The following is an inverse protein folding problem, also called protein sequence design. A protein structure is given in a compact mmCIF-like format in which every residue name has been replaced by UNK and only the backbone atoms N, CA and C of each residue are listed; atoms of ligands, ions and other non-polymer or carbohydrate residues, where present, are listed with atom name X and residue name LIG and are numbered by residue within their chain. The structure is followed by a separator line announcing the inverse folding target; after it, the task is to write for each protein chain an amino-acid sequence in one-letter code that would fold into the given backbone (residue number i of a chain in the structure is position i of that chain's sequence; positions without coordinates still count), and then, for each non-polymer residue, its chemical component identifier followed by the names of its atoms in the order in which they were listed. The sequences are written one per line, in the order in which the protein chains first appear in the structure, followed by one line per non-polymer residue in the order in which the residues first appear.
data_IF_907741073660
#
_entry.id   IF_907741073660
#
_cell.length_a   1.000
_cell.length_b   1.000
_cell.length_c   1.000
_cell.angle_alpha   90.00
_cell.angle_beta   90.00
_cell.angle_gamma   90.00
#
_symmetry.space_group_name_H-M   'P 1'
#
loop_
_entity.id
_entity.type
_entity.pdbx_description
1 polymer ?
2 non-polymer ?
3 water ?
#
# COMPACT_ATOMS: atom_id res chain seq x y z
N UNK A 5 25.06 0.54 20.51
CA UNK A 5 24.31 -0.33 19.54
C UNK A 5 23.49 0.42 18.51
N UNK A 6 24.06 1.44 17.88
CA UNK A 6 23.29 2.21 16.89
C UNK A 6 24.09 2.65 15.65
N UNK A 7 23.46 2.54 14.48
CA UNK A 7 24.06 2.94 13.21
C UNK A 7 23.34 4.16 12.63
N UNK A 8 24.06 5.25 12.52
CA UNK A 8 23.52 6.51 12.02
C UNK A 8 23.78 6.70 10.54
N UNK A 9 22.73 7.00 9.77
CA UNK A 9 22.86 7.20 8.33
C UNK A 9 23.51 8.54 8.02
N UNK A 10 24.72 8.49 7.49
CA UNK A 10 25.46 9.69 7.13
C UNK A 10 25.64 9.78 5.64
N UNK A 11 26.82 10.21 5.20
CA UNK A 11 27.07 10.34 3.76
C UNK A 11 27.39 9.04 3.05
N UNK A 12 27.89 8.08 3.81
CA UNK A 12 28.25 6.78 3.28
C UNK A 12 27.10 6.07 2.58
N UNK A 13 27.41 5.25 1.57
CA UNK A 13 26.48 4.46 0.76
C UNK A 13 25.54 3.60 1.58
N UNK A 14 24.32 3.43 1.10
CA UNK A 14 23.33 2.63 1.82
C UNK A 14 23.87 1.29 2.26
N UNK A 15 24.57 0.60 1.37
CA UNK A 15 25.12 -0.71 1.66
C UNK A 15 26.25 -0.63 2.68
N UNK A 16 26.71 0.58 2.94
CA UNK A 16 27.78 0.78 3.87
C UNK A 16 27.23 0.62 5.29
N UNK A 17 25.96 0.99 5.45
CA UNK A 17 25.31 0.88 6.75
C UNK A 17 24.70 -0.47 7.05
N UNK A 18 24.18 -1.17 6.03
CA UNK A 18 23.64 -2.47 6.32
C UNK A 18 24.83 -3.30 6.80
N UNK A 19 26.02 -2.87 6.38
CA UNK A 19 27.26 -3.55 6.77
C UNK A 19 27.51 -3.29 8.23
N UNK A 20 27.48 -2.02 8.61
CA UNK A 20 27.69 -1.65 9.99
C UNK A 20 26.64 -2.32 10.86
N UNK A 21 25.41 -2.37 10.36
CA UNK A 21 24.32 -2.97 11.10
C UNK A 21 24.57 -4.45 11.37
N UNK A 22 24.75 -5.23 10.31
CA UNK A 22 25.02 -6.67 10.46
C UNK A 22 26.25 -6.94 11.31
N UNK A 23 27.25 -6.07 11.19
CA UNK A 23 28.48 -6.19 11.96
C UNK A 23 28.22 -6.18 13.46
N UNK A 24 27.38 -5.26 13.93
CA UNK A 24 27.05 -5.20 15.35
C UNK A 24 26.20 -6.41 15.72
N UNK A 25 25.41 -6.86 14.76
CA UNK A 25 24.58 -8.02 14.98
C UNK A 25 25.46 -9.26 15.06
N UNK A 26 26.48 -9.30 14.21
CA UNK A 26 27.41 -10.41 14.23
C UNK A 26 28.06 -10.43 15.60
N UNK A 27 28.62 -9.29 15.99
CA UNK A 27 29.30 -9.12 17.27
C UNK A 27 28.41 -9.22 18.52
N UNK A 28 27.28 -9.90 18.39
CA UNK A 28 26.42 -10.06 19.54
C UNK A 28 25.14 -9.27 19.54
N UNK A 29 25.26 -7.95 19.63
CA UNK A 29 24.13 -7.02 19.66
C UNK A 29 22.82 -7.75 19.47
N UNK A 30 21.92 -7.61 20.44
CA UNK A 30 20.63 -8.28 20.35
C UNK A 30 19.57 -7.37 19.73
N UNK A 31 19.90 -6.08 19.65
CA UNK A 31 19.03 -5.04 19.07
C UNK A 31 19.94 -3.93 18.54
N UNK A 32 19.86 -3.66 17.25
CA UNK A 32 20.67 -2.61 16.65
C UNK A 32 19.71 -1.54 16.16
N UNK A 33 20.02 -0.28 16.46
CA UNK A 33 19.17 0.83 16.08
C UNK A 33 19.65 1.57 14.84
N UNK A 34 18.78 1.70 13.85
CA UNK A 34 19.13 2.42 12.64
C UNK A 34 18.46 3.79 12.73
N UNK A 35 19.28 4.81 12.94
CA UNK A 35 18.81 6.18 13.08
C UNK A 35 19.16 7.06 11.89
N UNK A 36 18.24 7.97 11.56
CA UNK A 36 18.42 8.91 10.46
C UNK A 36 17.47 10.08 10.61
N UNK A 37 17.75 11.15 9.87
CA UNK A 37 16.93 12.35 9.89
C UNK A 37 16.91 13.00 8.52
N UNK A 38 15.97 13.91 8.31
CA UNK A 38 15.89 14.58 7.03
C UNK A 38 15.65 13.62 5.89
N UNK A 39 16.31 13.84 4.76
CA UNK A 39 16.13 12.95 3.62
C UNK A 39 16.87 11.63 3.79
N UNK A 40 17.73 11.56 4.80
CA UNK A 40 18.48 10.34 5.05
C UNK A 40 17.61 9.26 5.68
N UNK A 41 16.32 9.55 5.87
CA UNK A 41 15.38 8.60 6.47
C UNK A 41 14.97 7.50 5.48
N UNK A 42 14.98 7.85 4.20
CA UNK A 42 14.64 6.94 3.13
C UNK A 42 15.73 5.91 3.08
N UNK A 43 16.97 6.38 3.24
CA UNK A 43 18.12 5.50 3.25
C UNK A 43 18.11 4.64 4.50
N UNK A 44 17.44 5.13 5.54
CA UNK A 44 17.35 4.39 6.79
C UNK A 44 16.46 3.18 6.60
N UNK A 45 15.31 3.38 5.98
CA UNK A 45 14.41 2.25 5.75
C UNK A 45 15.06 1.31 4.74
N UNK A 46 15.92 1.88 3.89
CA UNK A 46 16.65 1.11 2.89
C UNK A 46 17.49 0.09 3.65
N UNK A 47 18.31 0.60 4.55
CA UNK A 47 19.19 -0.24 5.36
C UNK A 47 18.42 -1.34 6.07
N UNK A 48 17.50 -0.96 6.96
CA UNK A 48 16.69 -1.95 7.67
C UNK A 48 16.00 -2.96 6.73
N UNK A 49 15.61 -2.53 5.55
CA UNK A 49 14.97 -3.45 4.60
C UNK A 49 15.95 -4.45 4.06
N UNK A 50 17.10 -3.99 3.58
CA UNK A 50 18.12 -4.89 3.06
C UNK A 50 18.62 -5.90 4.10
N UNK A 51 18.68 -5.46 5.35
CA UNK A 51 19.16 -6.29 6.45
C UNK A 51 18.19 -7.43 6.75
N UNK A 52 17.00 -7.09 7.21
CA UNK A 52 15.99 -8.09 7.53
C UNK A 52 15.66 -8.96 6.31
N UNK A 53 15.71 -8.34 5.14
CA UNK A 53 15.37 -9.04 3.93
C UNK A 53 16.47 -9.84 3.25
N UNK A 54 17.48 -9.15 2.75
CA UNK A 54 18.55 -9.80 2.03
C UNK A 54 19.58 -10.62 2.85
N UNK A 55 19.83 -10.25 4.12
CA UNK A 55 20.84 -10.94 4.91
C UNK A 55 20.48 -11.68 6.19
N UNK A 56 19.56 -11.15 6.98
CA UNK A 56 19.20 -11.78 8.26
C UNK A 56 17.73 -12.10 8.47
N UNK A 57 17.05 -12.52 7.41
CA UNK A 57 15.63 -12.85 7.50
C UNK A 57 15.35 -13.84 8.63
N UNK A 58 15.95 -15.01 8.52
CA UNK A 58 15.78 -16.08 9.49
C UNK A 58 15.71 -15.63 10.95
N UNK A 59 16.68 -14.83 11.38
CA UNK A 59 16.75 -14.40 12.77
C UNK A 59 16.86 -12.90 13.08
N UNK A 60 16.01 -12.08 12.48
CA UNK A 60 16.05 -10.65 12.75
C UNK A 60 14.72 -9.96 12.42
N UNK A 61 14.03 -9.49 13.46
CA UNK A 61 12.73 -8.82 13.30
C UNK A 61 12.83 -7.30 13.59
N UNK A 62 11.86 -6.54 13.11
CA UNK A 62 11.83 -5.10 13.38
C UNK A 62 11.12 -5.00 14.72
N UNK A 63 11.86 -4.63 15.77
CA UNK A 63 11.32 -4.53 17.13
C UNK A 63 10.36 -3.38 17.34
N UNK A 64 10.53 -2.30 16.57
CA UNK A 64 9.68 -1.13 16.70
C UNK A 64 10.22 -0.02 15.83
N UNK A 65 9.34 0.89 15.46
CA UNK A 65 9.74 2.03 14.67
C UNK A 65 9.18 3.27 15.35
N UNK A 66 10.06 4.22 15.63
CA UNK A 66 9.65 5.45 16.28
C UNK A 66 10.20 6.64 15.52
N UNK A 67 9.33 7.63 15.31
CA UNK A 67 9.69 8.84 14.61
C UNK A 67 9.72 10.01 15.54
N UNK A 68 10.22 11.14 15.05
CA UNK A 68 10.27 12.32 15.87
C UNK A 68 10.77 13.52 15.10
N UNK A 69 10.81 14.66 15.78
CA UNK A 69 11.26 15.92 15.20
C UNK A 69 12.46 16.48 15.96
N UNK A 70 13.60 16.55 15.29
CA UNK A 70 14.79 17.08 15.91
C UNK A 70 14.76 18.59 15.69
N UNK A 71 15.76 19.30 16.21
CA UNK A 71 15.82 20.76 16.06
C UNK A 71 17.13 21.19 15.39
N UNK A 72 17.01 22.09 14.42
CA UNK A 72 18.16 22.62 13.72
C UNK A 72 18.33 24.12 13.96
N UNK A 73 19.52 24.57 14.36
CA UNK A 73 19.79 25.99 14.62
C UNK A 73 19.93 26.78 13.33
N UNK A 74 19.26 27.91 13.24
CA UNK A 74 19.35 28.73 12.04
C UNK A 74 20.18 29.99 12.30
N UNK A 75 20.54 30.70 11.25
CA UNK A 75 21.33 31.92 11.36
C UNK A 75 20.74 32.93 12.32
N UNK A 76 19.49 32.71 12.72
CA UNK A 76 18.80 33.62 13.62
C UNK A 76 18.71 33.11 15.08
N UNK A 77 19.56 32.15 15.41
CA UNK A 77 19.53 31.63 16.77
C UNK A 77 18.22 30.91 17.03
N UNK A 78 17.35 30.97 16.05
CA UNK A 78 16.06 30.32 16.14
C UNK A 78 16.31 28.93 15.58
N UNK A 79 15.29 28.09 15.56
CA UNK A 79 15.47 26.74 15.07
C UNK A 79 14.40 26.19 14.11
N UNK A 80 14.88 25.43 13.13
CA UNK A 80 14.04 24.77 12.12
C UNK A 80 13.72 23.37 12.63
N UNK A 81 12.88 22.63 11.91
CA UNK A 81 12.57 21.28 12.34
C UNK A 81 12.88 20.28 11.23
N UNK A 82 13.43 19.12 11.60
CA UNK A 82 13.77 18.07 10.65
C UNK A 82 13.27 16.73 11.16
N UNK A 83 12.45 16.05 10.38
CA UNK A 83 11.94 14.75 10.81
C UNK A 83 13.10 13.80 11.10
N UNK A 84 12.81 12.74 11.83
CA UNK A 84 13.83 11.75 12.14
C UNK A 84 13.14 10.40 12.23
N UNK A 85 13.92 9.33 12.13
CA UNK A 85 13.33 8.01 12.23
C UNK A 85 14.28 7.12 13.01
N UNK A 86 13.72 6.19 13.75
CA UNK A 86 14.52 5.23 14.50
C UNK A 86 13.95 3.85 14.21
N UNK A 87 14.78 2.97 13.64
CA UNK A 87 14.35 1.61 13.34
C UNK A 87 15.18 0.62 14.14
N UNK A 88 14.53 -0.03 15.11
CA UNK A 88 15.19 -0.99 15.97
C UNK A 88 14.95 -2.41 15.48
N UNK A 89 16.00 -3.02 14.97
CA UNK A 89 15.93 -4.40 14.50
C UNK A 89 16.39 -5.28 15.65
N UNK A 90 15.62 -6.31 15.96
CA UNK A 90 15.97 -7.21 17.05
C UNK A 90 16.08 -8.66 16.54
N UNK A 91 16.81 -9.48 17.29
CA UNK A 91 16.99 -10.89 16.93
C UNK A 91 15.67 -11.65 17.10
N UNK A 92 15.22 -12.29 16.02
CA UNK A 92 13.94 -13.02 16.04
C UNK A 92 13.72 -13.86 17.29
N UNK A 93 12.67 -13.49 18.02
CA UNK A 93 12.26 -14.17 19.24
C UNK A 93 10.91 -14.84 18.96
N UNK B 5 -8.97 5.25 4.35
CA UNK B 5 -8.47 6.63 4.67
C UNK B 5 -6.98 6.77 4.43
N UNK B 6 -6.62 7.22 3.24
CA UNK B 6 -5.21 7.32 2.87
C UNK B 6 -4.78 8.55 2.09
N UNK B 7 -3.57 9.02 2.41
CA UNK B 7 -2.96 10.17 1.74
C UNK B 7 -1.57 9.72 1.33
N UNK B 8 -1.32 9.70 0.04
CA UNK B 8 -0.04 9.28 -0.49
C UNK B 8 0.82 10.52 -0.68
N UNK B 9 2.08 10.42 -0.27
CA UNK B 9 2.97 11.55 -0.39
C UNK B 9 3.61 11.62 -1.79
N UNK B 10 3.13 12.56 -2.58
CA UNK B 10 3.65 12.73 -3.92
C UNK B 10 4.73 13.78 -3.90
N UNK B 11 4.70 14.65 -4.90
CA UNK B 11 5.68 15.71 -5.02
C UNK B 11 5.20 17.01 -4.39
N UNK B 12 3.88 17.20 -4.37
CA UNK B 12 3.26 18.40 -3.80
C UNK B 12 3.96 18.85 -2.51
N UNK B 13 3.85 20.15 -2.19
CA UNK B 13 4.45 20.73 -0.99
C UNK B 13 3.92 20.00 0.22
N UNK B 14 4.73 19.89 1.25
CA UNK B 14 4.33 19.20 2.47
C UNK B 14 2.92 19.54 2.91
N UNK B 15 2.73 20.79 3.30
CA UNK B 15 1.46 21.28 3.80
C UNK B 15 0.23 20.79 3.08
N UNK B 16 0.32 20.61 1.77
CA UNK B 16 -0.81 20.13 1.02
C UNK B 16 -1.24 18.77 1.57
N UNK B 17 -0.27 17.93 1.91
CA UNK B 17 -0.60 16.62 2.44
C UNK B 17 -0.98 16.67 3.91
N UNK B 18 -0.33 17.52 4.71
CA UNK B 18 -0.69 17.61 6.11
C UNK B 18 -2.16 18.06 6.13
N UNK B 19 -2.42 19.18 5.48
CA UNK B 19 -3.77 19.73 5.39
C UNK B 19 -4.71 18.64 4.90
N UNK B 20 -4.21 17.82 3.99
CA UNK B 20 -5.01 16.74 3.45
C UNK B 20 -5.39 15.81 4.60
N UNK B 21 -4.40 15.29 5.32
CA UNK B 21 -4.67 14.38 6.42
C UNK B 21 -5.68 14.97 7.38
N UNK B 22 -5.39 16.21 7.80
CA UNK B 22 -6.24 16.94 8.73
C UNK B 22 -7.66 16.96 8.23
N UNK B 23 -7.87 17.43 7.00
CA UNK B 23 -9.21 17.49 6.44
C UNK B 23 -9.92 16.16 6.71
N UNK B 24 -9.24 15.06 6.39
CA UNK B 24 -9.76 13.72 6.62
C UNK B 24 -10.29 13.57 8.04
N UNK B 25 -9.45 13.89 9.03
CA UNK B 25 -9.88 13.79 10.41
C UNK B 25 -11.00 14.79 10.66
N UNK B 26 -10.85 15.98 10.09
CA UNK B 26 -11.83 17.03 10.26
C UNK B 26 -13.21 16.53 9.90
N UNK B 27 -13.27 15.50 9.07
CA UNK B 27 -14.55 14.97 8.65
C UNK B 27 -14.97 13.79 9.48
N UNK B 28 -14.20 13.48 10.50
CA UNK B 28 -14.53 12.37 11.38
C UNK B 28 -13.55 11.22 11.28
N UNK B 29 -12.75 11.21 10.22
CA UNK B 29 -11.76 10.17 10.02
C UNK B 29 -11.28 9.72 11.39
N UNK B 30 -11.39 8.42 11.65
CA UNK B 30 -10.97 7.88 12.94
C UNK B 30 -9.54 7.33 12.85
N UNK B 31 -8.97 7.40 11.66
CA UNK B 31 -7.62 6.91 11.40
C UNK B 31 -7.20 7.28 9.97
N UNK B 32 -5.99 7.79 9.79
CA UNK B 32 -5.50 8.16 8.46
C UNK B 32 -4.11 7.62 8.25
N UNK B 33 -3.83 7.14 7.04
CA UNK B 33 -2.50 6.57 6.74
C UNK B 33 -1.69 7.40 5.76
N UNK B 34 -0.50 7.82 6.18
CA UNK B 34 0.38 8.60 5.32
C UNK B 34 1.38 7.65 4.66
N UNK B 35 1.08 7.22 3.43
CA UNK B 35 1.96 6.31 2.69
C UNK B 35 2.92 7.04 1.73
N UNK B 36 4.14 6.50 1.59
CA UNK B 36 5.14 7.07 0.69
C UNK B 36 6.18 6.03 0.35
N UNK B 37 6.80 6.17 -0.82
CA UNK B 37 7.82 5.22 -1.21
C UNK B 37 9.04 5.99 -1.72
N UNK B 38 10.21 5.38 -1.61
CA UNK B 38 11.41 6.04 -2.07
C UNK B 38 11.69 7.30 -1.28
N UNK B 39 12.36 8.27 -1.91
CA UNK B 39 12.72 9.56 -1.29
C UNK B 39 11.57 10.31 -0.64
N UNK B 40 10.33 9.86 -0.85
CA UNK B 40 9.15 10.51 -0.27
C UNK B 40 9.01 10.17 1.21
N UNK B 41 9.30 8.92 1.57
CA UNK B 41 9.21 8.47 2.97
C UNK B 41 9.58 9.60 3.93
N UNK B 42 10.77 10.16 3.79
CA UNK B 42 11.20 11.25 4.66
C UNK B 42 10.11 12.33 4.74
N UNK B 43 9.47 12.61 3.61
CA UNK B 43 8.41 13.61 3.59
C UNK B 43 7.12 13.07 4.16
N UNK B 44 7.05 11.74 4.30
CA UNK B 44 5.86 11.09 4.85
C UNK B 44 5.93 11.25 6.36
N UNK B 45 7.15 11.36 6.85
CA UNK B 45 7.38 11.53 8.27
C UNK B 45 7.18 13.01 8.60
N UNK B 46 7.61 13.90 7.70
CA UNK B 46 7.41 15.33 7.97
C UNK B 46 5.94 15.42 8.33
N UNK B 47 5.10 15.17 7.33
CA UNK B 47 3.66 15.19 7.50
C UNK B 47 3.20 14.65 8.86
N UNK B 48 3.29 13.33 9.04
CA UNK B 48 2.87 12.71 10.28
C UNK B 48 3.30 13.48 11.54
N UNK B 49 4.49 14.08 11.52
CA UNK B 49 4.99 14.84 12.67
C UNK B 49 4.20 16.13 12.84
N UNK B 50 4.23 16.97 11.82
CA UNK B 50 3.50 18.23 11.82
C UNK B 50 2.06 18.07 12.29
N UNK B 51 1.43 16.96 11.93
CA UNK B 51 0.05 16.71 12.31
C UNK B 51 -0.14 16.39 13.79
N UNK B 52 0.64 15.43 14.28
CA UNK B 52 0.55 14.98 15.67
C UNK B 52 1.29 15.90 16.65
N UNK B 53 2.25 16.64 16.14
CA UNK B 53 3.04 17.56 16.96
C UNK B 53 2.60 19.02 16.93
N UNK B 54 1.94 19.43 15.86
CA UNK B 54 1.51 20.82 15.73
C UNK B 54 0.02 21.08 15.55
N UNK B 55 -0.47 20.82 14.35
CA UNK B 55 -1.85 21.08 14.00
C UNK B 55 -2.92 20.19 14.62
N UNK B 56 -2.54 19.11 15.26
CA UNK B 56 -3.52 18.24 15.90
C UNK B 56 -2.96 17.66 17.20
N UNK B 57 -1.94 18.35 17.71
CA UNK B 57 -1.27 17.99 18.95
C UNK B 57 -2.22 17.39 20.00
N UNK B 58 -3.38 18.03 20.20
CA UNK B 58 -4.33 17.57 21.20
C UNK B 58 -5.34 16.48 20.83
N UNK B 59 -5.32 15.97 19.60
CA UNK B 59 -6.31 14.95 19.27
C UNK B 59 -5.92 13.89 18.25
N UNK B 60 -4.62 13.66 18.12
CA UNK B 60 -4.15 12.67 17.18
C UNK B 60 -2.70 12.29 17.44
N UNK B 61 -2.41 10.99 17.39
CA UNK B 61 -1.05 10.51 17.59
C UNK B 61 -0.78 9.33 16.66
N UNK B 62 0.47 8.86 16.65
CA UNK B 62 0.87 7.74 15.80
C UNK B 62 0.37 6.42 16.41
N UNK B 63 -0.54 5.74 15.71
CA UNK B 63 -1.07 4.47 16.17
C UNK B 63 -0.08 3.36 15.85
N UNK B 64 0.63 3.52 14.73
CA UNK B 64 1.66 2.57 14.32
C UNK B 64 2.34 2.98 13.02
N UNK B 65 3.54 2.46 12.80
CA UNK B 65 4.30 2.75 11.60
C UNK B 65 4.76 1.45 10.97
N UNK B 66 4.60 1.34 9.66
CA UNK B 66 5.01 0.14 8.96
C UNK B 66 6.02 0.44 7.84
N UNK B 67 6.83 -0.57 7.52
CA UNK B 67 7.80 -0.44 6.45
C UNK B 67 7.85 -1.71 5.60
N UNK B 68 8.46 -1.60 4.44
CA UNK B 68 8.57 -2.73 3.55
C UNK B 68 9.29 -2.30 2.29
N UNK B 69 9.19 -3.10 1.25
CA UNK B 69 9.84 -2.80 -0.02
C UNK B 69 8.91 -3.28 -1.13
N UNK B 70 9.01 -2.69 -2.32
CA UNK B 70 8.14 -3.14 -3.39
C UNK B 70 8.82 -3.23 -4.76
N UNK B 71 8.33 -4.17 -5.57
CA UNK B 71 8.85 -4.36 -6.92
C UNK B 71 8.24 -3.32 -7.82
N UNK B 72 8.98 -2.90 -8.84
CA UNK B 72 8.49 -1.91 -9.78
C UNK B 72 8.92 -2.30 -11.18
N UNK B 73 8.08 -3.03 -11.93
CA UNK B 73 8.45 -3.43 -13.29
C UNK B 73 9.01 -2.23 -14.05
N UNK B 74 10.28 -2.30 -14.45
CA UNK B 74 10.92 -1.20 -15.17
C UNK B 74 11.55 -1.56 -16.52
N UNK B 75 12.53 -0.74 -16.93
CA UNK B 75 13.25 -0.91 -18.19
C UNK B 75 13.58 -2.36 -18.49
N UNK B 76 13.07 -2.86 -19.62
CA UNK B 76 13.30 -4.24 -20.01
C UNK B 76 12.63 -5.12 -18.96
N UNK B 77 13.06 -6.37 -18.85
CA UNK B 77 12.47 -7.26 -17.88
C UNK B 77 13.17 -7.11 -16.54
N UNK B 78 13.20 -5.88 -16.02
CA UNK B 78 13.85 -5.61 -14.74
C UNK B 78 12.91 -4.96 -13.72
N UNK B 79 13.03 -5.38 -12.46
CA UNK B 79 12.23 -4.82 -11.37
C UNK B 79 13.18 -4.16 -10.37
N UNK B 80 12.81 -2.98 -9.90
CA UNK B 80 13.61 -2.26 -8.92
C UNK B 80 12.88 -2.31 -7.60
N UNK B 81 13.62 -2.39 -6.50
CA UNK B 81 12.98 -2.39 -5.20
C UNK B 81 13.03 -0.97 -4.69
N UNK B 82 12.05 -0.62 -3.88
CA UNK B 82 12.02 0.69 -3.24
C UNK B 82 11.36 0.44 -1.91
N UNK B 83 11.85 1.14 -0.90
CA UNK B 83 11.33 1.02 0.44
C UNK B 83 10.00 1.78 0.50
N UNK B 84 9.13 1.35 1.41
CA UNK B 84 7.83 1.96 1.56
C UNK B 84 7.45 2.09 3.03
N UNK B 85 6.72 3.16 3.36
CA UNK B 85 6.29 3.41 4.73
C UNK B 85 4.79 3.71 4.78
N UNK B 86 4.14 3.27 5.84
CA UNK B 86 2.72 3.48 6.02
C UNK B 86 2.44 3.97 7.44
N UNK B 87 2.64 5.25 7.70
CA UNK B 87 2.40 5.79 9.05
C UNK B 87 0.90 5.93 9.32
N UNK B 88 0.44 5.31 10.40
CA UNK B 88 -0.97 5.36 10.76
C UNK B 88 -1.19 6.27 11.95
N UNK B 89 -2.04 7.29 11.76
CA UNK B 89 -2.38 8.25 12.81
C UNK B 89 -3.83 8.01 13.20
N UNK B 90 -4.10 7.87 14.48
CA UNK B 90 -5.47 7.64 14.93
C UNK B 90 -5.95 8.79 15.79
N UNK B 91 -7.26 8.88 15.95
CA UNK B 91 -7.87 9.93 16.76
C UNK B 91 -7.65 9.62 18.24
N UNK B 92 -7.26 10.63 19.01
CA UNK B 92 -7.05 10.45 20.45
C UNK B 92 -8.41 10.40 21.12
N UNK B 93 -8.73 9.28 21.76
CA UNK B 93 -10.01 9.17 22.44
C UNK B 93 -9.81 9.04 23.94
N UNK C 5 -29.75 -4.38 -10.04
CA UNK C 5 -28.93 -3.15 -10.32
C UNK C 5 -27.48 -3.47 -10.68
N UNK C 6 -27.20 -3.57 -11.96
CA UNK C 6 -25.86 -3.89 -12.39
C UNK C 6 -25.36 -3.01 -13.52
N UNK C 7 -24.03 -2.94 -13.66
CA UNK C 7 -23.35 -2.16 -14.68
C UNK C 7 -22.12 -2.94 -15.13
N UNK C 8 -22.17 -3.58 -16.31
CA UNK C 8 -21.02 -4.34 -16.77
C UNK C 8 -20.00 -3.48 -17.51
N UNK C 9 -18.73 -3.86 -17.34
CA UNK C 9 -17.64 -3.17 -17.98
C UNK C 9 -17.37 -3.85 -19.32
N UNK C 10 -17.29 -3.07 -20.39
CA UNK C 10 -17.04 -3.62 -21.70
C UNK C 10 -15.87 -2.88 -22.29
N UNK C 11 -15.82 -2.74 -23.61
CA UNK C 11 -14.72 -2.06 -24.28
C UNK C 11 -14.89 -0.53 -24.39
N UNK C 12 -16.12 -0.06 -24.12
CA UNK C 12 -16.44 1.37 -24.19
C UNK C 12 -15.69 2.21 -23.15
N UNK C 13 -15.58 3.54 -23.37
CA UNK C 13 -14.89 4.45 -22.46
C UNK C 13 -15.42 4.37 -21.02
N UNK C 14 -14.50 4.46 -20.05
CA UNK C 14 -14.83 4.38 -18.63
C UNK C 14 -16.01 5.28 -18.20
N UNK C 15 -15.98 6.54 -18.64
CA UNK C 15 -17.06 7.47 -18.32
C UNK C 15 -18.42 6.90 -18.66
N UNK C 16 -18.56 6.36 -19.87
CA UNK C 16 -19.84 5.75 -20.28
C UNK C 16 -20.34 4.99 -19.09
N UNK C 17 -19.44 4.20 -18.51
CA UNK C 17 -19.76 3.39 -17.37
C UNK C 17 -19.92 4.17 -16.05
N UNK C 18 -19.16 5.25 -15.82
CA UNK C 18 -19.35 5.98 -14.57
C UNK C 18 -20.72 6.66 -14.60
N UNK C 19 -21.18 6.93 -15.82
CA UNK C 19 -22.48 7.58 -16.07
C UNK C 19 -23.64 6.63 -15.80
N UNK C 20 -23.55 5.44 -16.38
CA UNK C 20 -24.58 4.42 -16.20
C UNK C 20 -24.76 4.21 -14.72
N UNK C 21 -23.65 4.32 -14.00
CA UNK C 21 -23.67 4.13 -12.55
C UNK C 21 -24.37 5.30 -11.90
N UNK C 22 -23.93 6.50 -12.23
CA UNK C 22 -24.52 7.69 -11.64
C UNK C 22 -26.00 7.81 -11.97
N UNK C 23 -26.41 7.33 -13.13
CA UNK C 23 -27.81 7.44 -13.47
C UNK C 23 -28.65 6.41 -12.72
N UNK C 24 -28.09 5.25 -12.40
CA UNK C 24 -28.90 4.28 -11.66
C UNK C 24 -29.13 4.76 -10.25
N UNK C 25 -28.13 5.42 -9.69
CA UNK C 25 -28.23 5.95 -8.35
C UNK C 25 -29.19 7.14 -8.32
N UNK C 26 -28.89 8.13 -9.14
CA UNK C 26 -29.71 9.31 -9.23
C UNK C 26 -31.17 8.95 -9.52
N UNK C 27 -31.43 7.69 -9.82
CA UNK C 27 -32.80 7.26 -10.11
C UNK C 27 -33.41 6.42 -9.01
N UNK C 28 -32.72 6.31 -7.88
CA UNK C 28 -33.24 5.55 -6.77
C UNK C 28 -32.52 4.25 -6.46
N UNK C 29 -31.31 4.10 -7.00
CA UNK C 29 -30.53 2.89 -6.74
C UNK C 29 -30.03 2.91 -5.32
N UNK C 30 -30.45 1.93 -4.53
CA UNK C 30 -30.03 1.81 -3.14
C UNK C 30 -28.60 1.28 -3.12
N UNK C 31 -28.25 0.51 -4.15
CA UNK C 31 -26.90 -0.05 -4.27
C UNK C 31 -26.69 -0.59 -5.69
N UNK C 32 -25.80 0.07 -6.44
CA UNK C 32 -25.47 -0.31 -7.81
C UNK C 32 -24.25 -1.23 -7.82
N UNK C 33 -24.22 -2.18 -8.75
CA UNK C 33 -23.09 -3.12 -8.81
C UNK C 33 -22.29 -3.09 -10.11
N UNK C 34 -20.97 -3.02 -9.96
CA UNK C 34 -20.03 -2.96 -11.09
C UNK C 34 -19.35 -4.31 -11.31
N UNK C 35 -19.67 -4.96 -12.42
CA UNK C 35 -19.09 -6.27 -12.72
C UNK C 35 -18.21 -6.21 -13.97
N UNK C 36 -17.17 -7.04 -13.96
CA UNK C 36 -16.21 -7.15 -15.06
C UNK C 36 -15.34 -8.38 -14.81
N UNK C 37 -14.86 -8.99 -15.89
CA UNK C 37 -14.00 -10.16 -15.78
C UNK C 37 -12.83 -9.93 -16.71
N UNK C 38 -11.82 -10.78 -16.61
CA UNK C 38 -10.67 -10.61 -17.47
C UNK C 38 -9.93 -9.31 -17.19
N UNK C 39 -9.17 -8.82 -18.16
CA UNK C 39 -8.44 -7.58 -17.93
C UNK C 39 -9.38 -6.37 -17.82
N UNK C 40 -10.67 -6.65 -17.86
CA UNK C 40 -11.66 -5.60 -17.74
C UNK C 40 -11.75 -5.25 -16.25
N UNK C 41 -11.35 -6.19 -15.40
CA UNK C 41 -11.39 -5.94 -13.98
C UNK C 41 -10.66 -4.64 -13.64
N UNK C 42 -9.51 -4.43 -14.29
CA UNK C 42 -8.70 -3.22 -14.05
C UNK C 42 -9.57 -1.97 -14.17
N UNK C 43 -10.33 -1.91 -15.25
CA UNK C 43 -11.20 -0.77 -15.56
C UNK C 43 -12.51 -0.71 -14.79
N UNK C 44 -12.85 -1.79 -14.09
CA UNK C 44 -14.07 -1.81 -13.27
C UNK C 44 -13.72 -1.10 -11.96
N UNK C 45 -12.47 -1.20 -11.55
CA UNK C 45 -12.04 -0.55 -10.34
C UNK C 45 -11.97 0.95 -10.62
N UNK C 46 -11.58 1.30 -11.85
CA UNK C 46 -11.49 2.69 -12.26
C UNK C 46 -12.85 3.37 -12.20
N UNK C 47 -13.87 2.70 -12.73
CA UNK C 47 -15.24 3.23 -12.73
C UNK C 47 -15.80 3.33 -11.33
N UNK C 48 -15.30 2.48 -10.45
CA UNK C 48 -15.75 2.48 -9.08
C UNK C 48 -15.05 3.63 -8.40
N UNK C 49 -13.76 3.77 -8.64
CA UNK C 49 -13.02 4.85 -8.04
C UNK C 49 -13.54 6.19 -8.55
N UNK C 50 -13.59 6.37 -9.86
CA UNK C 50 -14.05 7.64 -10.43
C UNK C 50 -15.39 8.09 -9.88
N UNK C 51 -16.38 7.19 -9.88
CA UNK C 51 -17.71 7.52 -9.37
C UNK C 51 -17.65 8.03 -7.94
N UNK C 52 -17.25 7.15 -7.04
CA UNK C 52 -17.14 7.46 -5.62
C UNK C 52 -16.23 8.66 -5.35
N UNK C 53 -15.40 9.05 -6.30
CA UNK C 53 -14.49 10.18 -6.11
C UNK C 53 -14.96 11.48 -6.75
N UNK C 54 -14.81 11.57 -8.06
CA UNK C 54 -15.19 12.77 -8.79
C UNK C 54 -16.69 13.15 -8.76
N UNK C 55 -17.53 12.28 -8.20
CA UNK C 55 -18.96 12.56 -8.18
C UNK C 55 -19.68 12.25 -6.88
N UNK C 56 -20.27 11.06 -6.81
CA UNK C 56 -21.02 10.63 -5.64
C UNK C 56 -20.15 10.26 -4.43
N UNK C 57 -19.20 11.11 -4.09
CA UNK C 57 -18.30 10.85 -2.96
C UNK C 57 -19.05 10.73 -1.63
N UNK C 58 -19.81 11.78 -1.32
CA UNK C 58 -20.58 11.87 -0.08
C UNK C 58 -21.84 11.04 -0.04
N UNK C 59 -22.43 10.76 -1.19
CA UNK C 59 -23.68 9.99 -1.22
C UNK C 59 -23.57 8.48 -1.30
N UNK C 60 -22.38 7.94 -1.58
CA UNK C 60 -22.25 6.50 -1.71
C UNK C 60 -20.87 5.92 -1.35
N UNK C 61 -20.85 4.69 -0.84
CA UNK C 61 -19.62 3.99 -0.45
C UNK C 61 -19.53 2.60 -1.09
N UNK C 62 -18.46 1.88 -0.76
CA UNK C 62 -18.23 0.54 -1.27
C UNK C 62 -18.73 -0.53 -0.30
N UNK C 63 -20.01 -0.89 -0.41
CA UNK C 63 -20.58 -1.90 0.48
C UNK C 63 -19.84 -3.22 0.48
N UNK C 64 -19.38 -3.67 -0.69
CA UNK C 64 -18.67 -4.93 -0.81
C UNK C 64 -17.96 -5.13 -2.14
N UNK C 65 -16.82 -5.80 -2.09
CA UNK C 65 -16.04 -6.10 -3.29
C UNK C 65 -15.79 -7.59 -3.29
N UNK C 66 -16.58 -8.33 -4.05
CA UNK C 66 -16.42 -9.78 -4.08
C UNK C 66 -15.78 -10.23 -5.38
N UNK C 67 -14.83 -11.13 -5.28
CA UNK C 67 -14.13 -11.62 -6.47
C UNK C 67 -14.34 -13.11 -6.69
N UNK C 68 -14.10 -13.55 -7.92
CA UNK C 68 -14.27 -14.95 -8.25
C UNK C 68 -13.69 -15.21 -9.60
N UNK C 69 -14.16 -16.28 -10.25
CA UNK C 69 -13.66 -16.65 -11.56
C UNK C 69 -14.57 -17.64 -12.30
N UNK C 70 -15.08 -17.21 -13.44
CA UNK C 70 -15.94 -18.06 -14.24
C UNK C 70 -15.13 -18.75 -15.31
N UNK C 71 -15.80 -19.53 -16.15
CA UNK C 71 -15.13 -20.23 -17.23
C UNK C 71 -15.21 -19.49 -18.56
N UNK C 72 -14.29 -19.83 -19.45
CA UNK C 72 -14.23 -19.23 -20.76
C UNK C 72 -13.82 -20.37 -21.70
N UNK C 73 -14.77 -20.92 -22.47
CA UNK C 73 -14.56 -22.03 -23.43
C UNK C 73 -13.43 -21.89 -24.44
N UNK C 74 -12.79 -23.02 -24.73
CA UNK C 74 -11.65 -23.06 -25.64
C UNK C 74 -11.97 -23.89 -26.90
N UNK C 75 -11.25 -23.61 -27.97
CA UNK C 75 -11.43 -24.30 -29.23
C UNK C 75 -10.89 -25.73 -29.12
N UNK C 76 -11.34 -26.46 -28.11
CA UNK C 76 -10.92 -27.84 -27.91
C UNK C 76 -12.01 -28.47 -27.06
N UNK C 77 -13.08 -27.69 -26.88
CA UNK C 77 -14.24 -28.10 -26.11
C UNK C 77 -14.08 -27.93 -24.61
N UNK C 78 -12.93 -27.42 -24.20
CA UNK C 78 -12.63 -27.22 -22.79
C UNK C 78 -12.73 -25.75 -22.42
N UNK C 79 -12.54 -25.43 -21.14
CA UNK C 79 -12.65 -24.06 -20.67
C UNK C 79 -11.51 -23.53 -19.83
N UNK C 80 -10.83 -22.51 -20.34
CA UNK C 80 -9.74 -21.87 -19.62
C UNK C 80 -10.37 -21.09 -18.44
N UNK C 81 -9.54 -20.56 -17.54
CA UNK C 81 -10.06 -19.80 -16.41
C UNK C 81 -9.92 -18.32 -16.57
N UNK C 82 -10.98 -17.61 -16.17
CA UNK C 82 -10.98 -16.18 -16.25
C UNK C 82 -11.53 -15.61 -14.95
N UNK C 83 -10.82 -14.63 -14.39
CA UNK C 83 -11.21 -14.01 -13.15
C UNK C 83 -12.27 -12.89 -13.28
N UNK C 84 -13.10 -12.76 -12.24
CA UNK C 84 -14.14 -11.75 -12.22
C UNK C 84 -14.07 -10.91 -10.94
N UNK C 85 -14.72 -9.75 -10.97
CA UNK C 85 -14.75 -8.81 -9.84
C UNK C 85 -16.14 -8.16 -9.83
N UNK C 86 -16.61 -7.79 -8.65
CA UNK C 86 -17.91 -7.13 -8.53
C UNK C 86 -17.86 -6.09 -7.42
N UNK C 87 -17.72 -4.82 -7.81
CA UNK C 87 -17.66 -3.73 -6.84
C UNK C 87 -19.06 -3.23 -6.57
N UNK C 88 -19.60 -3.58 -5.40
CA UNK C 88 -20.95 -3.16 -5.03
C UNK C 88 -20.91 -1.84 -4.26
N UNK C 89 -21.36 -0.76 -4.89
CA UNK C 89 -21.39 0.55 -4.22
C UNK C 89 -22.77 0.67 -3.58
N UNK C 90 -22.81 0.93 -2.28
CA UNK C 90 -24.08 1.06 -1.57
C UNK C 90 -24.31 2.48 -1.10
N UNK C 91 -25.44 3.05 -1.51
CA UNK C 91 -25.80 4.42 -1.14
C UNK C 91 -25.58 4.64 0.35
N UNK C 92 -24.55 5.43 0.65
CA UNK C 92 -24.18 5.77 2.01
C UNK C 92 -25.38 6.33 2.76
N UNK C 93 -25.75 5.65 3.84
CA UNK C 93 -26.86 6.08 4.66
C UNK C 93 -26.80 5.21 5.91
N UNK D 2 4.81 -6.30 14.83
CA UNK D 2 4.30 -7.53 14.15
C UNK D 2 4.83 -7.65 12.72
N UNK D 3 4.06 -8.27 11.83
CA UNK D 3 4.48 -8.42 10.43
C UNK D 3 3.34 -8.34 9.42
N UNK D 4 3.69 -8.04 8.18
CA UNK D 4 2.73 -7.95 7.08
C UNK D 4 3.36 -8.56 5.84
N UNK D 5 2.64 -9.48 5.22
CA UNK D 5 3.17 -10.12 4.03
C UNK D 5 2.48 -9.61 2.78
N UNK D 6 3.24 -8.86 1.99
CA UNK D 6 2.75 -8.24 0.78
C UNK D 6 3.47 -8.71 -0.47
N UNK D 7 2.70 -8.92 -1.54
CA UNK D 7 3.27 -9.34 -2.82
C UNK D 7 2.81 -8.35 -3.89
N UNK D 8 3.73 -7.52 -4.38
CA UNK D 8 3.42 -6.52 -5.39
C UNK D 8 3.45 -7.08 -6.81
N UNK D 9 2.27 -7.22 -7.38
CA UNK D 9 2.13 -7.75 -8.72
C UNK D 9 2.49 -6.79 -9.84
N UNK D 10 3.57 -7.11 -10.55
CA UNK D 10 4.01 -6.31 -11.67
C UNK D 10 3.67 -7.03 -12.96
N UNK D 11 4.64 -7.18 -13.86
CA UNK D 11 4.34 -7.87 -15.11
C UNK D 11 5.07 -9.19 -15.37
N UNK D 12 5.32 -9.96 -14.31
CA UNK D 12 5.95 -11.25 -14.47
C UNK D 12 4.85 -12.27 -14.66
N UNK D 13 5.18 -13.44 -15.23
CA UNK D 13 4.15 -14.46 -15.43
C UNK D 13 3.40 -14.70 -14.13
N UNK D 14 2.08 -14.62 -14.19
CA UNK D 14 1.22 -14.82 -13.03
C UNK D 14 1.76 -15.77 -11.97
N UNK D 15 2.26 -16.92 -12.39
CA UNK D 15 2.78 -17.90 -11.46
C UNK D 15 3.90 -17.41 -10.54
N UNK D 16 4.84 -16.65 -11.08
CA UNK D 16 5.93 -16.12 -10.26
C UNK D 16 5.34 -15.56 -8.98
N UNK D 17 4.14 -15.00 -9.09
CA UNK D 17 3.45 -14.41 -7.96
C UNK D 17 2.62 -15.39 -7.15
N UNK D 18 1.80 -16.23 -7.79
CA UNK D 18 1.00 -17.17 -7.02
C UNK D 18 1.95 -18.05 -6.21
N UNK D 19 3.18 -18.14 -6.71
CA UNK D 19 4.24 -18.89 -6.08
C UNK D 19 4.63 -18.16 -4.81
N UNK D 20 5.10 -16.94 -4.99
CA UNK D 20 5.52 -16.11 -3.88
C UNK D 20 4.48 -16.08 -2.76
N UNK D 21 3.21 -15.95 -3.13
CA UNK D 21 2.12 -15.88 -2.16
C UNK D 21 1.97 -17.13 -1.30
N UNK D 22 2.16 -18.30 -1.93
CA UNK D 22 2.04 -19.55 -1.21
C UNK D 22 3.24 -19.65 -0.28
N UNK D 23 4.41 -19.39 -0.82
CA UNK D 23 5.64 -19.45 -0.05
C UNK D 23 5.52 -18.62 1.23
N UNK D 24 4.66 -17.59 1.19
CA UNK D 24 4.44 -16.73 2.35
C UNK D 24 3.67 -17.45 3.46
N UNK D 25 2.61 -18.17 3.07
CA UNK D 25 1.82 -18.90 4.05
C UNK D 25 2.62 -20.14 4.49
N UNK D 26 3.55 -20.56 3.64
CA UNK D 26 4.40 -21.69 3.97
C UNK D 26 5.30 -21.21 5.10
N UNK D 27 5.95 -20.06 4.88
CA UNK D 27 6.83 -19.48 5.90
C UNK D 27 6.00 -18.86 7.00
N UNK D 28 4.80 -19.38 7.21
CA UNK D 28 3.91 -18.87 8.24
C UNK D 28 3.46 -17.45 7.94
N UNK D 29 2.14 -17.27 7.82
CA UNK D 29 1.58 -15.96 7.56
C UNK D 29 0.10 -16.06 7.85
N UNK D 30 -0.36 -15.33 8.85
CA UNK D 30 -1.78 -15.38 9.20
C UNK D 30 -2.53 -14.94 7.95
N UNK D 31 -1.99 -13.91 7.29
CA UNK D 31 -2.59 -13.39 6.09
C UNK D 31 -1.56 -12.69 5.22
N UNK D 32 -1.79 -12.76 3.92
CA UNK D 32 -0.90 -12.14 2.95
C UNK D 32 -1.74 -11.25 2.05
N UNK D 33 -1.27 -10.03 1.85
CA UNK D 33 -1.99 -9.09 1.00
C UNK D 33 -1.34 -9.01 -0.38
N UNK D 34 -2.18 -9.16 -1.40
CA UNK D 34 -1.72 -9.09 -2.77
C UNK D 34 -2.05 -7.68 -3.24
N UNK D 35 -1.08 -7.02 -3.85
CA UNK D 35 -1.28 -5.66 -4.30
C UNK D 35 -0.89 -5.46 -5.75
N UNK D 36 -1.45 -4.41 -6.33
CA UNK D 36 -1.18 -4.06 -7.71
C UNK D 36 -2.02 -2.84 -8.03
N UNK D 37 -1.77 -2.25 -9.19
CA UNK D 37 -2.51 -1.08 -9.59
C UNK D 37 -2.45 -1.00 -11.10
N UNK D 38 -3.35 -0.23 -11.70
CA UNK D 38 -3.37 -0.10 -13.14
C UNK D 38 -3.94 -1.40 -13.67
N UNK D 39 -3.55 -1.78 -14.88
CA UNK D 39 -4.03 -3.01 -15.49
C UNK D 39 -3.53 -4.24 -14.76
N UNK D 40 -2.63 -4.03 -13.80
CA UNK D 40 -2.03 -5.10 -12.99
C UNK D 40 -3.08 -5.69 -12.06
N UNK D 41 -4.07 -4.86 -11.74
CA UNK D 41 -5.18 -5.22 -10.89
C UNK D 41 -5.89 -6.46 -11.40
N UNK D 42 -5.64 -6.82 -12.67
CA UNK D 42 -6.23 -8.01 -13.26
C UNK D 42 -5.45 -9.22 -12.74
N UNK D 43 -4.14 -9.21 -12.94
CA UNK D 43 -3.31 -10.31 -12.47
C UNK D 43 -3.43 -10.47 -10.98
N UNK D 44 -3.70 -9.36 -10.30
CA UNK D 44 -3.85 -9.41 -8.85
C UNK D 44 -4.99 -10.35 -8.53
N UNK D 45 -6.14 -10.12 -9.14
CA UNK D 45 -7.31 -10.96 -8.91
C UNK D 45 -7.09 -12.38 -9.37
N UNK D 46 -6.23 -12.54 -10.37
CA UNK D 46 -5.90 -13.85 -10.91
C UNK D 46 -5.03 -14.56 -9.88
N UNK D 47 -3.93 -13.91 -9.50
CA UNK D 47 -3.01 -14.46 -8.51
C UNK D 47 -3.79 -14.89 -7.28
N UNK D 48 -4.69 -14.02 -6.81
CA UNK D 48 -5.47 -14.36 -5.64
C UNK D 48 -6.36 -15.58 -5.86
N UNK D 49 -7.11 -15.60 -6.95
CA UNK D 49 -8.00 -16.72 -7.26
C UNK D 49 -7.23 -18.01 -7.47
N UNK D 50 -6.23 -17.96 -8.33
CA UNK D 50 -5.43 -19.16 -8.58
C UNK D 50 -5.03 -19.82 -7.27
N UNK D 51 -4.58 -19.00 -6.33
CA UNK D 51 -4.13 -19.46 -5.02
C UNK D 51 -5.17 -20.10 -4.12
N UNK D 52 -6.17 -19.35 -3.72
CA UNK D 52 -7.21 -19.92 -2.85
C UNK D 52 -7.98 -21.03 -3.54
N UNK D 53 -7.97 -21.06 -4.85
CA UNK D 53 -8.73 -22.08 -5.55
C UNK D 53 -8.00 -23.36 -5.93
N UNK D 54 -6.75 -23.23 -6.34
CA UNK D 54 -6.02 -24.40 -6.79
C UNK D 54 -4.88 -24.87 -5.90
N UNK D 55 -4.38 -24.00 -5.03
CA UNK D 55 -3.26 -24.39 -4.16
C UNK D 55 -3.60 -24.50 -2.68
N UNK D 56 -3.57 -23.36 -2.01
CA UNK D 56 -3.88 -23.32 -0.60
C UNK D 56 -5.38 -23.35 -0.49
N UNK D 57 -6.00 -24.14 -1.37
CA UNK D 57 -7.44 -24.26 -1.37
C UNK D 57 -7.86 -24.99 -0.11
N UNK D 58 -9.02 -24.62 0.42
CA UNK D 58 -9.54 -25.24 1.63
C UNK D 58 -8.82 -24.69 2.87
N UNK D 59 -7.66 -24.09 2.67
CA UNK D 59 -6.86 -23.53 3.77
C UNK D 59 -6.94 -22.01 3.86
N UNK D 60 -6.77 -21.36 2.72
CA UNK D 60 -6.78 -19.90 2.66
C UNK D 60 -7.99 -19.32 1.94
N UNK D 61 -8.43 -18.14 2.42
CA UNK D 61 -9.55 -17.42 1.81
C UNK D 61 -9.27 -15.91 1.89
N UNK D 62 -10.28 -15.11 1.55
CA UNK D 62 -10.17 -13.64 1.55
C UNK D 62 -10.76 -13.00 2.80
N UNK D 63 -10.00 -12.12 3.44
CA UNK D 63 -10.49 -11.42 4.63
C UNK D 63 -11.12 -10.13 4.13
N UNK D 64 -10.38 -9.43 3.27
CA UNK D 64 -10.87 -8.19 2.69
C UNK D 64 -10.18 -7.81 1.38
N UNK D 65 -10.84 -6.92 0.65
CA UNK D 65 -10.35 -6.43 -0.64
C UNK D 65 -10.47 -4.91 -0.60
N UNK D 66 -9.36 -4.22 -0.83
CA UNK D 66 -9.36 -2.77 -0.78
C UNK D 66 -8.87 -2.08 -2.04
N UNK D 67 -9.79 -1.38 -2.71
CA UNK D 67 -9.47 -0.64 -3.93
C UNK D 67 -9.21 0.83 -3.55
N UNK D 68 -8.36 1.50 -4.32
CA UNK D 68 -8.06 2.88 -4.03
C UNK D 68 -7.52 3.65 -5.23
N UNK D 69 -7.31 4.94 -5.05
CA UNK D 69 -6.79 5.78 -6.11
C UNK D 69 -5.51 6.44 -5.63
N UNK D 70 -4.51 6.45 -6.50
CA UNK D 70 -3.26 7.08 -6.14
C UNK D 70 -2.74 7.76 -7.36
N UNK D 71 -2.43 9.03 -7.23
CA UNK D 71 -1.90 9.78 -8.33
C UNK D 71 -0.45 9.35 -8.47
N UNK D 72 -0.11 8.82 -9.64
CA UNK D 72 1.25 8.37 -9.92
C UNK D 72 1.69 9.02 -11.23
N UNK D 73 2.99 9.35 -11.37
CA UNK D 73 3.52 9.97 -12.59
C UNK D 73 3.23 9.17 -13.87
N UNK D 74 2.49 9.76 -14.81
CA UNK D 74 2.16 9.06 -16.06
C UNK D 74 3.32 9.09 -17.05
N UNK D 75 2.98 8.94 -18.33
CA UNK D 75 3.97 8.94 -19.40
C UNK D 75 5.05 10.00 -19.20
N UNK D 76 4.80 11.21 -19.70
CA UNK D 76 5.76 12.30 -19.56
C UNK D 76 5.51 13.17 -18.33
N UNK D 77 6.33 12.96 -17.30
CA UNK D 77 6.22 13.70 -16.06
C UNK D 77 4.80 13.76 -15.51
N UNK D 78 4.00 14.65 -16.09
CA UNK D 78 2.61 14.87 -15.72
C UNK D 78 2.04 13.58 -15.11
N UNK D 79 1.40 13.71 -13.96
CA UNK D 79 0.86 12.58 -13.22
C UNK D 79 -0.66 12.36 -13.29
N UNK D 80 -1.07 11.09 -13.40
CA UNK D 80 -2.48 10.72 -13.46
C UNK D 80 -2.87 9.84 -12.28
N UNK D 81 -4.14 9.43 -12.23
CA UNK D 81 -4.63 8.59 -11.15
C UNK D 81 -4.54 7.11 -11.49
N UNK D 82 -4.36 6.30 -10.47
CA UNK D 82 -4.29 4.88 -10.69
C UNK D 82 -5.01 4.12 -9.60
N UNK D 83 -5.91 3.25 -10.03
CA UNK D 83 -6.67 2.45 -9.10
C UNK D 83 -5.69 1.48 -8.48
N UNK D 84 -5.81 1.27 -7.18
CA UNK D 84 -4.93 0.34 -6.52
C UNK D 84 -5.85 -0.75 -6.03
N UNK D 85 -5.28 -1.84 -5.57
CA UNK D 85 -6.09 -2.93 -5.08
C UNK D 85 -5.29 -3.74 -4.10
N UNK D 86 -5.94 -4.17 -3.03
CA UNK D 86 -5.29 -4.96 -2.02
C UNK D 86 -6.23 -6.08 -1.64
N UNK D 87 -5.76 -7.32 -1.78
CA UNK D 87 -6.57 -8.46 -1.41
C UNK D 87 -5.91 -9.18 -0.25
N UNK D 88 -6.63 -9.31 0.85
CA UNK D 88 -6.10 -9.96 2.03
C UNK D 88 -6.54 -11.41 2.13
N UNK D 89 -5.57 -12.30 2.04
CA UNK D 89 -5.84 -13.72 2.13
C UNK D 89 -5.48 -14.19 3.53
N UNK D 90 -6.46 -14.72 4.24
CA UNK D 90 -6.22 -15.18 5.59
C UNK D 90 -6.11 -16.69 5.60
N UNK D 91 -5.46 -17.23 6.62
CA UNK D 91 -5.34 -18.66 6.71
C UNK D 91 -6.52 -19.06 7.55
N UNK D 92 -7.16 -20.17 7.22
CA UNK D 92 -8.30 -20.66 7.99
C UNK D 92 -7.76 -21.66 8.99
N UNK D 93 -6.44 -21.68 9.11
CA UNK D 93 -5.76 -22.60 10.01
C UNK D 93 -4.49 -21.97 10.58
#
# INVERSE_FOLDING_TARGET
MTEEHVVYIGKKPVMNYVLAVITQFHEGAKEVSIKARGRAISRAVDVAEIVRNRFLKDDVDVKEIKIGTEELPTADGRTTNTSTIEIVLARKT
MTEEHVVYIGKKPVMNYVLAVITQFHEGAKEVSIKARGRAISRAVDVAEIVRNRFLKDDVDVKEIKIGTEELPTADGRTTNTSTIEIVLARKT
MTEEHVVYIGKKPVMNYVLAVITQFHEGAKEVSIKARGRAISRAVDVAEIVRNRFLKDDVDVKEIKIGTEELPTADGRTTNTSTIEIVLARKT
MTEEHVVYIGKKPVMNYVLAVITQFHEGAKEVSIKARGRAISRAVDVAEIVRNRFLKDDVDVKEIKIGTEELPTADGRTTNTSTIEIVLARKT
#
